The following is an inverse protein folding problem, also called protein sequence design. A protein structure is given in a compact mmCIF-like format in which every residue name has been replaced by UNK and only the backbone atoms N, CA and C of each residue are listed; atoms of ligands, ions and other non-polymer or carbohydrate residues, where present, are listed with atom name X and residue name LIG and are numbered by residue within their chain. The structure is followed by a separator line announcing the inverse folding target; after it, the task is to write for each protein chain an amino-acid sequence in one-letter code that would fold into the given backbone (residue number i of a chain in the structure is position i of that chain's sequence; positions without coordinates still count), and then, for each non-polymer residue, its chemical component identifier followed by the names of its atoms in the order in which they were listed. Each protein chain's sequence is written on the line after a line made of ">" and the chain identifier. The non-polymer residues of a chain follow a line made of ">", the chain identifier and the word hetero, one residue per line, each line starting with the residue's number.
data_IF_546993299618
#
_entry.id   IF_546993299618
#
_cell.length_a   1.000
_cell.length_b   1.000
_cell.length_c   1.000
_cell.angle_alpha   90.00
_cell.angle_beta   90.00
_cell.angle_gamma   90.00
#
_symmetry.space_group_name_H-M   'P 1'
#
loop_
_entity.id
_entity.type
_entity.pdbx_description
1 polymer ?
#
# COMPACT_ATOMS: atom_id res chain seq x y z
N UNK A 1 -1.45 -7.50 -5.24
CA UNK A 1 0.29 -7.05 -3.85
C UNK A 1 0.18 -7.32 -2.90
N UNK A 2 0.70 -8.02 -1.92
CA UNK A 2 0.40 -7.77 -0.59
C UNK A 2 2.35 -8.19 -0.24
N UNK A 3 2.53 -7.61 1.06
CA UNK A 3 3.94 -8.16 1.84
C UNK A 3 3.46 -9.29 1.91
N UNK A 4 4.81 -10.01 1.03
CA UNK A 4 4.81 -11.39 1.17
C UNK A 4 6.43 -11.87 1.65
N UNK A 5 6.57 -13.50 1.90
CA UNK A 5 7.55 -14.01 2.23
C UNK A 5 8.47 -14.37 0.73
N UNK A 6 9.71 -13.99 0.59
CA UNK A 6 10.80 -14.48 -0.69
C UNK A 6 11.75 -14.99 -0.03
N UNK A 7 11.84 -16.15 0.08
CA UNK A 7 12.56 -17.28 0.83
C UNK A 7 14.10 -16.74 -0.10
N UNK A 8 14.91 -16.95 0.64
CA UNK A 8 16.75 -16.83 0.46
C UNK A 8 17.15 -15.43 -0.58
N UNK A 9 16.32 -14.68 -0.33
CA UNK A 9 15.69 -13.33 -1.23
C UNK A 9 16.70 -11.91 -0.12
N UNK A 10 16.55 -12.50 1.27
CA UNK A 10 17.74 -11.32 1.80
C UNK A 10 18.63 -10.95 1.63
N UNK A 11 18.98 -9.84 2.70
CA UNK A 11 20.59 -8.99 2.74
C UNK A 11 21.45 -10.20 2.92
N UNK A 12 21.27 -10.96 3.19
CA UNK A 12 22.35 -12.39 3.41
C UNK A 12 21.71 -13.39 2.44
N UNK A 13 22.44 -14.21 1.75
CA UNK A 13 22.28 -15.92 0.86
C UNK A 13 21.14 -16.61 1.68
N UNK A 14 21.49 -16.72 2.85
CA UNK A 14 20.15 -17.36 3.90
C UNK A 14 19.12 -17.41 4.43
N UNK A 15 18.96 -15.61 4.37
CA UNK A 15 17.75 -15.03 4.54
C UNK A 15 17.26 -14.27 4.01
N UNK A 16 15.84 -14.72 4.63
CA UNK A 16 13.96 -14.13 3.83
C UNK A 16 14.11 -12.43 3.86
N UNK A 17 13.60 -12.24 2.53
CA UNK A 17 12.64 -10.91 3.10
C UNK A 17 11.07 -11.17 2.77
N UNK A 18 10.77 -9.67 3.55
CA UNK A 18 9.46 -9.46 3.42
C UNK A 18 9.49 -7.78 2.24
N UNK A 19 8.64 -8.52 1.46
CA UNK A 19 8.41 -7.36 0.31
C UNK A 19 7.26 -7.66 -0.06
N UNK A 20 6.69 -6.55 -1.20
CA UNK A 20 5.40 -6.56 -1.59
C UNK A 20 5.72 -7.67 -3.12
N UNK A 21 4.73 -8.40 -3.13
CA UNK A 21 5.31 -8.95 -4.74
C UNK A 21 3.22 -9.57 -4.94
N UNK A 22 3.10 -10.12 -6.31
CA UNK A 22 1.87 -10.83 -6.49
C UNK A 22 1.93 -12.11 -5.61
N UNK A 23 0.64 -11.98 -5.29
CA UNK A 23 0.23 -13.29 -4.44
C UNK A 23 -1.44 -13.78 -4.82
N UNK A 24 -1.09 -15.06 -4.97
CA UNK A 24 -2.11 -16.12 -6.00
C UNK A 24 -3.45 -16.38 -4.72
N UNK A 25 -3.45 -15.89 -3.48
CA UNK A 25 -3.95 -16.65 -2.02
C UNK A 25 -3.71 -15.56 -1.05
N UNK A 26 -4.78 -15.15 -0.44
CA UNK A 26 -4.96 -14.72 0.82
C UNK A 26 -3.66 -15.13 2.22
N UNK A 27 -3.80 -16.17 2.03
CA UNK A 27 -2.44 -17.32 3.11
C UNK A 27 -1.39 -16.93 2.97
N UNK A 28 -0.79 -16.27 1.20
CA UNK A 28 0.43 -15.59 1.43
C UNK A 28 0.86 -14.00 1.75
N UNK A 29 -0.26 -13.84 2.50
CA UNK A 29 -0.32 -12.19 3.26
C UNK A 29 0.47 -12.39 4.55
N UNK A 30 1.55 -11.32 4.71
CA UNK A 30 2.13 -11.49 5.87
C UNK A 30 1.79 -10.28 6.49
N UNK A 31 0.92 -10.58 7.40
CA UNK A 31 0.02 -9.19 8.66
C UNK A 31 1.51 -8.99 9.42
N UNK A 32 2.01 -9.55 10.38
CA UNK A 32 2.63 -9.74 11.31
C UNK A 32 3.41 -8.96 11.55
N UNK A 33 4.50 -9.18 10.44
CA UNK A 33 5.84 -8.69 10.09
C UNK A 33 5.84 -7.21 9.16
N UNK A 34 6.28 -6.67 9.18
CA UNK A 34 6.64 -5.20 8.02
C UNK A 34 7.23 -5.56 6.87
N UNK A 35 7.10 -5.17 5.86
CA UNK A 35 7.72 -5.28 4.41
C UNK A 35 9.07 -4.57 4.83
N UNK A 36 10.34 -4.79 3.83
CA UNK A 36 11.52 -4.26 3.94
C UNK A 36 11.58 -3.09 3.16
N UNK A 37 10.45 -3.12 1.95
CA UNK A 37 10.57 -2.36 0.77
C UNK A 37 8.62 -2.07 0.89
N UNK A 38 8.87 -0.71 -0.38
CA UNK A 38 7.74 -0.16 0.14
C UNK A 38 7.33 -0.83 -0.93
N UNK A 39 5.74 -0.27 -0.80
CA UNK A 39 4.23 -0.63 -1.92
C UNK A 39 4.83 0.17 -3.14
N UNK A 40 5.35 1.17 -2.79
CA UNK A 40 5.68 2.34 -4.17
C UNK A 40 6.23 1.96 -5.32
N UNK A 41 7.10 1.19 -5.14
CA UNK A 41 7.67 0.11 -6.48
C UNK A 41 6.71 -0.46 -7.50
N UNK A 42 5.60 -0.10 -7.45
CA UNK A 42 4.54 -0.71 -8.18
C UNK A 42 3.40 0.27 -8.29
N UNK A 43 3.59 1.11 -8.17
CA UNK A 43 3.17 2.56 -8.89
C UNK A 43 4.59 3.45 -9.65
N UNK A 44 5.50 3.20 -8.79
CA UNK A 44 6.74 3.63 -8.81
C UNK A 44 7.74 2.71 -9.63
N UNK A 45 7.72 1.80 -10.89
CA UNK A 45 8.45 0.69 -11.34
C UNK A 45 10.39 1.75 -11.17
N UNK A 46 11.20 0.75 -10.93
CA UNK A 46 12.54 1.09 -10.51
C UNK A 46 12.99 1.28 -12.47
N UNK A 47 12.44 0.76 -13.52
CA UNK A 47 12.37 1.08 -14.28
C UNK A 47 11.45 0.96 -15.53
N UNK A 48 10.92 1.99 -16.61
CA UNK A 48 10.14 2.03 -17.13
C UNK A 48 10.35 2.95 -18.45
N UNK A 49 9.95 1.99 -19.63
CA UNK A 49 9.98 2.48 -20.89
C UNK A 49 9.20 3.59 -20.81
N UNK A 50 9.43 4.74 -21.23
CA UNK A 50 8.98 6.59 -21.53
C UNK A 50 7.78 6.25 -23.06
N UNK A 51 9.10 6.36 -23.52
CA UNK A 51 8.05 5.90 -25.21
C UNK A 51 9.74 5.41 -25.96
N UNK A 52 9.16 4.81 -27.47
CA UNK A 52 10.77 4.31 -28.32
C UNK A 52 10.40 5.11 -29.10
N UNK A 53 10.92 5.74 -30.34
CA UNK A 53 11.41 6.62 -30.85
C UNK A 53 12.05 6.09 -32.46
N UNK A 54 11.57 6.54 -33.53
CA UNK A 54 12.53 6.38 -34.62
C UNK A 54 12.93 7.69 -35.01
N UNK A 55 13.61 7.48 -36.17
CA UNK A 55 13.97 8.83 -37.12
C UNK A 55 12.30 10.14 -37.74
N UNK A 56 11.18 9.13 -37.48
CA UNK A 56 10.21 9.95 -38.16
C UNK A 56 9.22 9.43 -37.40
N UNK A 57 9.14 8.76 -35.82
CA UNK A 57 7.93 8.40 -34.96
C UNK A 57 8.32 8.61 -33.65
N UNK A 58 7.62 8.79 -32.83
CA UNK A 58 7.76 8.41 -31.26
C UNK A 58 6.17 7.67 -30.94
N UNK A 59 6.48 6.28 -29.90
CA UNK A 59 5.43 6.05 -29.94
C UNK A 59 5.31 5.55 -28.53
N UNK A 60 4.93 6.31 -27.53
CA UNK A 60 4.24 5.86 -26.01
C UNK A 60 4.11 4.62 -26.22
N UNK A 61 4.67 3.32 -25.18
CA UNK A 61 3.84 2.12 -25.08
C UNK A 61 2.72 2.11 -24.42
N UNK A 62 1.66 1.35 -24.59
CA UNK A 62 0.31 1.04 -23.68
C UNK A 62 0.91 0.94 -22.50
N UNK A 63 0.04 1.57 -21.58
CA UNK A 63 0.30 0.67 -20.06
C UNK A 63 -0.44 -0.12 -19.91
N UNK A 64 -0.17 -1.12 -18.71
CA UNK A 64 -0.48 -2.10 -18.28
C UNK A 64 -2.08 -2.70 -18.26
N UNK A 65 -2.63 -3.57 -19.36
CA UNK A 65 -4.00 -3.75 -19.32
C UNK A 65 -4.34 -4.78 -18.26
N UNK A 66 -4.27 -4.75 -17.35
CA UNK A 66 -4.62 -5.43 -16.23
C UNK A 66 -4.52 -4.30 -15.24
N UNK A 67 -5.61 -3.91 -14.33
CA UNK A 67 -5.24 -3.41 -13.07
C UNK A 67 -4.83 -4.33 -11.83
N UNK A 68 -4.17 -3.30 -10.49
CA UNK A 68 -4.18 -3.74 -9.50
C UNK A 68 -4.63 -3.78 -8.24
N UNK A 69 -4.29 -4.79 -7.46
CA UNK A 69 -5.33 -4.59 -6.21
C UNK A 69 -3.85 -4.82 -5.25
N UNK A 70 -3.83 -3.77 -4.32
CA UNK A 70 -2.41 -3.52 -3.17
C UNK A 70 -2.80 -3.33 -2.11
N UNK A 71 -2.58 -4.54 -1.42
CA UNK A 71 -2.78 -4.34 0.68
C UNK A 71 -1.95 -3.45 1.25
N UNK A 72 -2.74 -2.35 1.61
CA UNK A 72 -1.65 -1.80 2.42
C UNK A 72 -2.38 -0.98 4.11
N UNK A 73 -1.16 -0.95 4.51
CA UNK A 73 -1.47 -0.04 6.29
C UNK A 73 -1.81 1.07 5.80
N UNK A 74 -2.97 1.65 6.73
CA UNK A 74 -3.10 2.83 6.92
C UNK A 74 -1.66 3.87 6.99
N UNK A 75 -0.37 3.77 7.07
CA UNK A 75 0.94 4.62 7.02
C UNK A 75 0.86 4.42 5.84
N UNK A 76 0.94 3.71 4.64
CA UNK A 76 1.41 3.74 3.17
C UNK A 76 0.27 4.40 2.66
N UNK A 77 -0.97 3.84 2.94
CA UNK A 77 -2.30 5.20 2.08
C UNK A 77 -1.78 6.63 2.73
N UNK A 78 -1.33 6.86 3.70
CA UNK A 78 -0.85 8.01 3.99
C UNK A 78 0.10 8.21 2.74
N UNK A 79 1.11 7.67 2.76
CA UNK A 79 2.16 7.58 1.88
C UNK A 79 1.70 8.10 0.64
N UNK A 80 0.78 7.35 -0.14
CA UNK A 80 0.17 7.15 -1.20
C UNK A 80 -0.82 8.26 -1.79
N UNK A 81 -1.26 8.99 -0.59
CA UNK A 81 -1.54 10.27 -0.88
C UNK A 81 -0.61 11.08 -0.63
N UNK A 82 0.80 11.34 -0.24
CA UNK A 82 1.85 11.70 -0.91
C UNK A 82 2.07 11.90 -1.83
N UNK A 83 1.58 10.59 -2.68
CA UNK A 83 2.44 10.68 -3.82
C UNK A 83 1.79 11.47 -4.94
N UNK A 84 0.36 11.24 -4.82
CA UNK A 84 -0.61 11.95 -5.48
C UNK A 84 -0.44 13.38 -5.57
N UNK A 85 -0.34 14.04 -4.26
CA UNK A 85 -0.03 15.04 -4.08
C UNK A 85 0.85 15.43 -5.37
N UNK A 86 1.88 14.82 -4.99
CA UNK A 86 3.31 15.37 -6.21
C UNK A 86 3.35 14.88 -6.86
N UNK A 87 2.52 13.80 -7.74
CA UNK A 87 2.70 13.28 -8.93
C UNK A 87 1.25 13.64 -9.52
N UNK A 88 0.29 14.40 -9.16
CA UNK A 88 -1.26 14.78 -9.60
C UNK A 88 -1.53 15.77 -9.49
N UNK A 89 -1.56 16.71 -8.01
CA UNK A 89 -1.59 17.42 -7.75
C UNK A 89 -0.25 18.63 -7.58
N UNK A 90 0.85 18.91 -8.29
CA UNK A 90 1.77 19.82 -7.99
C UNK A 90 2.27 19.89 -8.92
N UNK A 91 1.69 20.39 -10.55
CA UNK A 91 2.20 21.32 -11.56
C UNK A 91 1.16 20.05 -12.51
N UNK A 92 1.93 20.39 -13.68
CA UNK A 92 1.14 19.06 -15.17
C UNK A 92 0.94 17.93 -13.68
N UNK A 93 0.20 16.99 -14.85
CA UNK A 93 -0.05 16.05 -13.92
C UNK A 93 1.13 14.88 -14.46
N UNK A 94 1.93 13.71 -13.81
CA UNK A 94 2.43 12.83 -14.26
C UNK A 94 1.85 11.59 -14.81
N UNK A 95 1.98 11.25 -16.50
CA UNK A 95 0.94 10.63 -17.64
C UNK A 95 1.28 9.33 -17.09
N UNK A 96 2.52 8.87 -16.43
CA UNK A 96 2.97 7.33 -16.34
C UNK A 96 2.48 6.76 -15.42
N UNK A 97 2.72 7.80 -13.91
CA UNK A 97 2.03 7.54 -12.39
C UNK A 97 0.75 7.53 -12.84
N UNK A 98 -0.30 8.49 -13.44
CA UNK A 98 -1.71 8.50 -13.75
C UNK A 98 -2.44 7.34 -14.20
N UNK A 99 -1.95 6.91 -14.68
CA UNK A 99 -2.69 5.19 -15.49
C UNK A 99 -2.12 4.19 -14.53
N UNK A 100 -1.23 4.53 -13.71
CA UNK A 100 -1.18 3.62 -13.00
C UNK A 100 -2.04 2.93 -12.32
N UNK A 101 -2.10 4.50 -11.68
CA UNK A 101 -3.17 4.70 -10.39
C UNK A 101 -4.47 4.83 -10.47
N UNK A 102 -5.07 5.05 -11.64
CA UNK A 102 -6.29 5.31 -11.90
C UNK A 102 -6.93 3.84 -11.73
N UNK A 103 -6.05 2.54 -12.33
CA UNK A 103 -6.23 1.43 -12.57
C UNK A 103 -5.86 0.49 -11.47
N UNK A 104 -5.56 0.93 -10.38
CA UNK A 104 -5.22 0.92 -9.15
C UNK A 104 -6.20 0.72 -8.17
N UNK A 105 -6.30 -0.53 -6.99
CA UNK A 105 -7.59 -0.24 -5.78
C UNK A 105 -6.99 -0.99 -4.66
N UNK A 106 -6.91 -0.52 -3.49
CA UNK A 106 -6.14 -0.54 -2.24
C UNK A 106 -7.14 -0.83 -1.22
N UNK A 107 -6.52 -1.84 -0.75
CA UNK A 107 -6.92 -3.04 0.53
C UNK A 107 -6.63 -2.46 1.83
N UNK A 108 -7.24 -2.12 2.64
CA UNK A 108 -6.54 -1.78 4.02
C UNK A 108 -6.58 -3.33 4.77
N UNK A 109 -5.02 -2.95 5.16
CA UNK A 109 -4.95 -4.35 6.38
C UNK A 109 -4.71 -3.55 7.43
N UNK A 110 -5.17 -4.32 8.61
CA UNK A 110 -5.54 -3.45 10.02
C UNK A 110 -4.17 -3.83 10.28
N UNK A 111 -3.94 -3.05 11.87
CA UNK A 111 -2.77 -3.10 12.50
C UNK A 111 -2.95 -3.39 13.85
N UNK A 112 -2.85 -4.64 14.46
CA UNK A 112 -3.34 -4.99 15.71
C UNK A 112 -2.08 -4.88 16.90
N UNK A 113 -1.36 -4.54 16.23
CA UNK A 113 0.11 -4.31 16.79
C UNK A 113 1.06 -3.28 16.45
N UNK A 114 2.10 -2.46 17.11
CA UNK A 114 3.45 -1.95 16.33
C UNK A 114 4.13 -2.18 16.23
N UNK A 115 5.62 -1.81 15.02
CA UNK A 115 6.10 -2.84 14.81
C UNK A 115 7.36 -1.71 15.66
N UNK A 116 8.62 -2.18 15.80
CA UNK A 116 9.78 -1.61 16.40
C UNK A 116 10.04 0.34 16.16
N UNK A 117 9.87 0.02 14.47
CA UNK A 117 10.30 1.71 14.12
C UNK A 117 8.78 2.36 13.57
N UNK A 118 7.53 1.85 14.49
CA UNK A 118 6.49 2.50 14.02
C UNK A 118 6.30 3.84 14.57
N UNK A 119 5.86 4.94 14.29
CA UNK A 119 6.07 6.44 14.45
C UNK A 119 4.65 6.90 14.35
N UNK A 120 3.73 6.01 13.16
CA UNK A 120 2.70 6.23 12.81
C UNK A 120 1.65 6.96 13.67
N UNK A 121 1.72 6.84 14.64
CA UNK A 121 0.46 7.62 15.93
C UNK A 121 0.48 8.89 15.75
N UNK A 122 1.80 9.30 16.22
CA UNK A 122 2.58 10.35 16.55
C UNK A 122 2.05 11.26 15.33
N UNK A 123 2.22 10.93 13.80
CA UNK A 123 2.47 11.84 12.45
C UNK A 123 0.74 11.33 12.19
N UNK A 124 -0.25 11.39 12.98
CA UNK A 124 -1.43 11.19 12.71
C UNK A 124 -1.59 10.24 11.29
N UNK A 125 -1.05 9.03 11.10
CA UNK A 125 -1.27 8.29 9.95
C UNK A 125 -1.13 6.85 10.28
N UNK A 126 -1.93 6.71 11.66
CA UNK A 126 -2.14 5.33 12.33
C UNK A 126 -4.06 4.95 11.50
N UNK A 127 -4.68 6.08 11.11
CA UNK A 127 -6.14 5.63 10.79
C UNK A 127 -6.11 6.43 9.36
N UNK A 128 -6.87 5.86 8.55
CA UNK A 128 -7.07 6.09 7.49
C UNK A 128 -8.92 5.67 6.46
N UNK A 129 -8.92 6.52 6.06
CA UNK A 129 -10.65 6.21 5.49
C UNK A 129 -10.52 5.91 3.79
N UNK A 130 -9.35 6.22 3.51
CA UNK A 130 -9.05 6.36 1.77
C UNK A 130 -8.46 5.20 1.32
N UNK A 131 -9.65 3.88 1.15
CA UNK A 131 -9.32 2.34 0.89
C UNK A 131 -10.46 2.62 0.37
N UNK A 132 -10.77 0.62 -1.07
CA UNK A 132 -11.53 0.55 -1.36
C UNK A 132 -12.32 -0.18 -0.70
N UNK A 133 -11.43 -1.26 0.04
CA UNK A 133 -12.01 -2.52 0.73
C UNK A 133 -10.88 -2.28 2.47
N UNK A 134 -11.38 -3.36 3.61
CA UNK A 134 -10.68 -3.74 4.04
C UNK A 134 -10.49 -5.27 4.64
N UNK A 135 -9.48 -5.54 4.95
CA UNK A 135 -9.53 -7.08 5.59
C UNK A 135 -8.58 -7.53 6.41
N UNK A 136 -9.61 -8.22 7.24
CA UNK A 136 -9.13 -8.84 8.87
C UNK A 136 -9.28 -10.38 8.27
N UNK A 137 -8.09 -10.53 9.33
CA UNK A 137 -7.86 -12.01 9.68
C UNK A 137 -7.63 -12.76 10.98
N UNK A 138 -8.99 -13.69 11.37
CA UNK A 138 -8.71 -13.90 12.75
C UNK A 138 -8.97 -15.59 12.70
N UNK A 139 -7.97 -15.86 13.21
CA UNK A 139 -8.20 -17.22 12.65
C UNK A 139 -8.13 -18.41 11.54
N UNK A 140 -9.27 -19.36 11.57
CA UNK A 140 -9.78 -19.96 10.16
C UNK A 140 -11.00 -18.50 9.08
N UNK A 141 -10.85 -17.32 9.51
CA UNK A 141 -12.39 -16.45 9.36
C UNK A 141 -11.62 -15.29 8.76
N UNK A 142 -11.94 -14.79 7.56
CA UNK A 142 -11.45 -13.66 6.73
C UNK A 142 -12.88 -12.87 7.02
N UNK A 143 -12.63 -11.73 7.33
CA UNK A 143 -13.52 -10.52 7.09
C UNK A 143 -13.23 -9.32 6.02
N UNK A 144 -14.41 -9.14 5.24
CA UNK A 144 -14.58 -8.10 4.53
C UNK A 144 -15.24 -7.14 5.13
N UNK A 145 -14.64 -5.55 5.22
CA UNK A 145 -15.62 -4.35 4.64
C UNK A 145 -15.41 -3.82 3.53
N UNK A 146 -16.34 -4.12 2.79
CA UNK A 146 -16.15 -3.35 0.81
C UNK A 146 -16.77 -2.23 0.66
N UNK A 147 -16.20 -1.63 -0.13
CA UNK A 147 -16.69 -0.42 -0.35
C UNK A 147 -16.73 0.18 -2.12
N UNK A 148 -15.65 -1.42 -2.37
CA UNK A 148 -15.68 -1.46 -3.81
C UNK A 148 -16.99 -2.14 -4.09
N UNK A 149 -18.23 -2.17 -5.20
CA UNK A 149 -19.34 -2.84 -5.26
C UNK A 149 -19.00 -3.77 -5.87
N UNK A 150 -18.08 -4.00 -6.72
CA UNK A 150 -17.84 -5.23 -8.23
C UNK A 150 -17.63 -6.39 -6.92
N UNK A 151 -16.24 -6.15 -6.26
CA UNK A 151 -15.83 -6.85 -5.18
C UNK A 151 -17.00 -7.37 -4.04
N UNK A 152 -17.86 -6.28 -3.96
CA UNK A 152 -18.81 -6.73 -2.73
C UNK A 152 -19.63 -7.75 -3.08
N UNK A 153 -20.39 -7.60 -4.46
CA UNK A 153 -20.66 -8.10 -5.00
C UNK A 153 -20.11 -9.90 -5.36
N UNK A 154 -18.81 -10.08 -5.18
CA UNK A 154 -18.11 -11.44 -5.38
C UNK A 154 -17.90 -12.10 -4.13
N UNK A 155 -17.82 -11.21 -3.32
CA UNK A 155 -17.61 -11.75 -1.61
C UNK A 155 -19.34 -12.10 -0.91
N UNK A 156 -20.31 -11.83 -1.30
CA UNK A 156 -21.64 -11.67 -1.08
C UNK A 156 -21.81 -12.99 -1.83
N UNK A 157 -21.11 -13.22 -3.15
CA UNK A 157 -22.14 -14.27 -3.57
C UNK A 157 -21.12 -15.45 -3.00
N UNK A 158 -19.71 -15.77 -2.58
CA UNK A 158 -18.90 -16.71 -2.09
C UNK A 158 -19.00 -16.82 -0.63
N UNK A 159 -19.30 -15.90 0.34
CA UNK A 159 -19.33 -15.46 1.64
C UNK A 159 -21.03 -15.52 2.54
N UNK A 160 -20.40 -15.23 3.55
CA UNK A 160 -21.57 -15.58 4.43
C UNK A 160 -21.78 -13.63 5.17
N UNK A 161 -22.94 -12.83 4.99
CA UNK A 161 -22.95 -11.87 5.73
C UNK A 161 -22.94 -12.16 7.07
N UNK A 162 -22.10 -11.70 7.87
CA UNK A 162 -21.84 -12.39 9.20
C UNK A 162 -21.84 -11.37 10.07
N UNK A 163 -21.29 -9.87 10.24
CA UNK A 163 -21.11 -8.91 11.14
C UNK A 163 -21.11 -7.50 10.77
N UNK A 164 -20.78 -6.46 11.47
CA UNK A 164 -19.98 -5.27 11.11
C UNK A 164 -18.84 -5.29 11.34
N UNK A 165 -17.38 -5.20 10.40
CA UNK A 165 -16.29 -4.94 10.49
C UNK A 165 -15.81 -3.89 10.71
N UNK A 166 -15.11 -3.56 11.87
CA UNK A 166 -14.34 -1.95 11.85
C UNK A 166 -13.00 -2.15 11.60
N UNK A 167 -12.15 -1.13 11.03
CA UNK A 167 -10.78 -1.46 10.74
C UNK A 167 -10.13 -1.31 11.84
N UNK A 168 -9.23 -2.21 12.39
CA UNK A 168 -8.27 -2.19 13.80
C UNK A 168 -7.09 -1.63 13.30
N UNK A 169 -7.12 -0.33 14.37
CA UNK A 169 -5.79 0.50 14.03
C UNK A 169 -4.69 0.28 15.61
N UNK A 170 -3.36 1.01 15.32
CA UNK A 170 -2.79 0.92 16.97
C UNK A 170 -3.25 2.36 17.17
N UNK A 171 -3.31 2.52 18.67
CA UNK A 171 -3.39 3.79 19.32
C UNK A 171 -2.26 4.49 20.05
N UNK A 172 -1.14 3.77 19.97
CA UNK A 172 0.56 3.86 20.43
C UNK A 172 1.06 3.24 19.69
N UNK A 173 2.60 3.74 19.58
CA UNK A 173 3.87 3.40 19.30
C UNK A 173 4.95 2.76 20.48
N UNK A 174 5.81 1.70 19.95
CA UNK A 174 6.54 1.42 21.16
C UNK A 174 7.65 2.45 20.97
N UNK A 175 7.65 3.50 20.46
CA UNK A 175 9.09 4.66 20.53
C UNK A 175 8.06 5.68 20.50
N UNK A 176 7.86 6.49 21.52
CA UNK A 176 7.33 7.54 21.55
C UNK A 176 8.39 8.62 20.92
N UNK A 177 7.46 9.53 19.50
CA UNK A 177 8.93 10.69 18.78
C UNK A 177 8.24 11.49 19.54
N UNK A 178 8.79 12.38 20.40
CA UNK A 178 8.92 13.94 20.51
C UNK A 178 9.51 15.11 19.84
N UNK A 179 8.04 15.14 19.13
CA UNK A 179 8.58 16.17 17.94
C UNK A 179 8.48 17.21 18.34
N UNK A 180 9.33 18.20 17.62
CA UNK A 180 9.48 19.68 19.19
C UNK A 180 8.23 20.79 18.20
N UNK A 181 7.96 21.14 18.86
CA UNK A 181 7.34 22.70 18.31
C UNK A 181 8.43 23.80 17.48
N UNK A 182 8.22 23.59 16.13
CA UNK A 182 8.75 24.64 15.69
C UNK A 182 10.19 23.82 15.09
N UNK A 183 10.13 22.24 14.42
CA UNK A 183 10.87 21.41 14.27
C UNK A 183 11.86 22.40 12.88
N UNK A 184 10.96 22.69 12.00
CA UNK A 184 11.10 23.28 10.90
C UNK A 184 12.08 24.74 10.79
N UNK A 185 11.86 25.69 11.94
CA UNK A 185 12.90 26.81 12.57
C UNK A 185 14.07 26.37 13.08
N UNK A 186 14.40 25.33 13.74
CA UNK A 186 15.45 24.31 14.30
C UNK A 186 16.07 23.93 13.51
N UNK A 187 15.99 23.48 12.28
CA UNK A 187 16.49 22.80 11.36
C UNK A 187 17.11 23.34 9.53
N UNK A 188 16.23 24.84 9.75
CA UNK A 188 16.42 25.70 8.58
C UNK A 188 16.89 27.03 9.24
N UNK A 189 17.52 27.16 10.71
CA UNK A 189 17.84 28.21 11.26
C UNK A 189 18.93 27.91 11.40
#
# INVERSE_FOLDING_TARGET
>A
YAPKVFEGDGRFSDTDTIRYGEISSIEEIVFDKKSEYSFKEILLPISETLFYFTEDNVVVPEGPKKGAIIFLRSCDLHGLKRMDQIYLNNGPEDFYYKRLRENTRFILMGCSHTFDNCFCVDMNSNKSDNYDAYIDVDGDYTYFDCKWNELAALIEKEGNVACEVTPKYVESNKVNVNIPENLSGKVFN
#
